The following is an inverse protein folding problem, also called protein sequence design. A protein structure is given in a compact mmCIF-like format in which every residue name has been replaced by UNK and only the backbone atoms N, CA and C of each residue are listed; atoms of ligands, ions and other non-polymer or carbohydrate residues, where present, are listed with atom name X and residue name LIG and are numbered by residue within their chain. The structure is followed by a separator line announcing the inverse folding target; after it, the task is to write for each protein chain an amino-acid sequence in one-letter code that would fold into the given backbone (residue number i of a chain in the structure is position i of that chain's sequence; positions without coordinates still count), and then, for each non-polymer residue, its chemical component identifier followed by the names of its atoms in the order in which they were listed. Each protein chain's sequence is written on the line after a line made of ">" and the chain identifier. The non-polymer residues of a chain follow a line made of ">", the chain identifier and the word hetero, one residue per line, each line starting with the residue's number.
data_IF_713448628407
#
_entry.id   IF_713448628407
#
_cell.length_a   1.000
_cell.length_b   1.000
_cell.length_c   1.000
_cell.angle_alpha   90.00
_cell.angle_beta   90.00
_cell.angle_gamma   90.00
#
_symmetry.space_group_name_H-M   'P 1'
#
loop_
_entity.id
_entity.type
_entity.pdbx_description
1 polymer ?
#
# COMPACT_ATOMS: atom_id res chain seq x y z
N UNK A 1 29.39 49.65 -40.11
CA UNK A 1 30.72 49.70 -40.63
C UNK A 1 31.75 48.44 -40.18
N UNK A 2 32.13 48.12 -41.34
CA UNK A 2 33.24 47.30 -41.49
C UNK A 2 33.67 46.25 -40.61
N UNK A 3 34.00 44.66 -41.16
CA UNK A 3 34.65 44.22 -41.96
C UNK A 3 35.75 43.48 -41.12
N UNK A 4 36.70 42.56 -41.54
CA UNK A 4 36.52 41.63 -42.18
C UNK A 4 37.40 40.32 -41.71
N UNK A 5 37.01 39.28 -42.27
CA UNK A 5 37.88 38.16 -43.07
C UNK A 5 39.11 37.64 -42.70
N UNK A 6 39.29 36.20 -43.27
CA UNK A 6 40.27 35.67 -43.90
C UNK A 6 41.14 34.72 -42.56
N UNK A 7 41.63 33.56 -42.72
CA UNK A 7 41.60 32.60 -43.69
C UNK A 7 42.83 32.11 -44.03
N UNK A 8 42.76 30.78 -43.87
CA UNK A 8 43.96 29.88 -44.61
C UNK A 8 44.85 28.48 -43.39
N UNK A 9 44.27 27.57 -43.27
CA UNK A 9 44.97 26.24 -44.57
C UNK A 9 46.25 26.14 -44.24
N UNK A 10 46.49 25.09 -44.11
CA UNK A 10 47.60 23.82 -44.05
C UNK A 10 47.94 22.68 -43.52
N UNK A 11 47.68 21.71 -43.71
CA UNK A 11 47.68 20.49 -44.41
C UNK A 11 48.75 19.81 -43.51
N UNK A 12 48.82 18.34 -43.74
CA UNK A 12 49.35 17.01 -44.03
C UNK A 12 50.65 16.52 -42.78
N UNK A 13 50.63 15.86 -42.10
CA UNK A 13 51.61 14.79 -42.20
C UNK A 13 51.01 13.41 -41.33
N UNK A 14 50.56 12.26 -42.42
CA UNK A 14 50.83 11.02 -41.91
C UNK A 14 52.29 10.64 -41.38
N UNK A 15 52.27 9.67 -39.84
CA UNK A 15 53.25 8.91 -39.30
C UNK A 15 52.36 7.64 -38.50
N UNK A 16 52.54 6.57 -39.83
CA UNK A 16 52.17 5.26 -38.84
C UNK A 16 53.36 4.90 -37.81
N UNK A 17 52.95 4.13 -36.94
CA UNK A 17 53.69 4.00 -35.92
C UNK A 17 53.30 2.73 -35.46
N UNK A 18 52.99 1.33 -36.23
CA UNK A 18 52.87 0.29 -35.07
C UNK A 18 53.88 0.02 -33.98
N UNK A 19 53.21 -0.26 -33.21
CA UNK A 19 53.99 -0.57 -31.88
C UNK A 19 52.77 -1.86 -31.19
N UNK A 20 52.89 -2.99 -31.45
CA UNK A 20 52.03 -3.99 -30.47
C UNK A 20 52.94 -3.55 -29.31
N UNK A 21 51.84 -3.48 -28.28
CA UNK A 21 52.19 -4.28 -26.85
C UNK A 21 50.65 -4.45 -26.46
N UNK A 22 51.25 -5.96 -25.89
CA UNK A 22 50.17 -6.87 -25.47
C UNK A 22 49.80 -6.42 -24.03
N UNK A 23 48.94 -5.55 -23.76
CA UNK A 23 48.67 -5.46 -22.11
C UNK A 23 47.39 -5.69 -22.36
N UNK A 24 46.76 -7.12 -21.61
CA UNK A 24 45.82 -7.55 -21.50
C UNK A 24 45.16 -6.72 -19.88
N UNK A 25 44.55 -5.88 -20.86
CA UNK A 25 43.94 -4.57 -19.09
C UNK A 25 42.22 -5.45 -19.60
N UNK A 26 42.28 -6.63 -18.47
CA UNK A 26 41.36 -7.74 -18.65
C UNK A 26 39.97 -7.04 -17.25
N UNK A 27 39.65 -5.24 -17.71
CA UNK A 27 38.62 -4.69 -16.97
C UNK A 27 37.39 -5.75 -17.76
N UNK A 28 37.11 -6.80 -16.88
CA UNK A 28 35.68 -7.41 -17.00
C UNK A 28 34.98 -6.01 -16.32
N UNK A 29 33.91 -5.44 -16.95
CA UNK A 29 32.92 -4.93 -16.78
C UNK A 29 31.81 -6.54 -16.38
N UNK A 30 31.36 -5.99 -15.15
CA UNK A 30 30.70 -6.89 -14.46
C UNK A 30 29.21 -6.60 -15.23
N UNK A 31 28.77 -6.22 -16.18
CA UNK A 31 27.63 -6.42 -16.11
C UNK A 31 26.50 -7.38 -16.64
N UNK A 32 26.57 -8.00 -15.25
CA UNK A 32 26.08 -9.61 -14.74
C UNK A 32 24.63 -8.41 -14.01
N UNK A 33 24.17 -7.48 -14.47
CA UNK A 33 22.92 -6.86 -13.70
C UNK A 33 21.75 -8.00 -13.84
N UNK A 34 21.59 -8.81 -13.39
CA UNK A 34 20.58 -9.74 -13.68
C UNK A 34 19.08 -8.69 -13.77
N UNK A 35 19.27 -7.81 -13.08
CA UNK A 35 17.96 -7.01 -12.98
C UNK A 35 17.88 -5.50 -13.98
N UNK A 36 16.87 -5.20 -13.83
CA UNK A 36 16.96 -3.68 -14.96
C UNK A 36 16.52 -2.47 -13.87
N UNK A 37 16.86 -2.81 -12.89
CA UNK A 37 16.86 -1.42 -11.98
C UNK A 37 18.02 -2.00 -10.66
N UNK A 38 18.51 -0.83 -10.02
CA UNK A 38 19.40 -0.51 -8.99
C UNK A 38 18.91 -0.04 -7.81
N UNK A 39 17.80 -0.02 -7.97
CA UNK A 39 16.76 0.40 -6.45
C UNK A 39 15.55 -0.09 -6.82
N UNK A 40 15.42 -0.18 -5.67
CA UNK A 40 13.90 -0.42 -5.43
C UNK A 40 13.18 0.07 -4.37
N UNK A 41 11.64 0.42 -4.25
CA UNK A 41 11.19 1.21 -3.55
C UNK A 41 9.67 0.28 -3.16
N UNK A 42 9.11 0.35 -1.43
CA UNK A 42 8.24 -0.40 -1.20
C UNK A 42 7.29 0.63 -0.44
N UNK A 43 5.86 0.47 -0.28
CA UNK A 43 4.96 1.15 0.36
C UNK A 43 5.49 0.87 1.80
N UNK A 44 5.72 2.07 2.77
CA UNK A 44 5.78 1.78 4.32
C UNK A 44 4.38 2.65 5.54
N UNK A 45 3.00 1.68 5.68
CA UNK A 45 2.14 2.41 6.44
C UNK A 45 2.05 1.74 7.62
N UNK A 46 1.74 2.26 8.47
CA UNK A 46 1.46 1.59 9.81
C UNK A 46 -0.15 1.13 10.11
N UNK A 47 -0.85 1.82 9.29
CA UNK A 47 -2.17 1.53 9.53
C UNK A 47 -2.60 0.98 8.45
N UNK A 48 -3.90 -0.16 8.69
CA UNK A 48 -4.56 -0.22 10.15
C UNK A 48 -3.51 -0.81 10.90
N UNK A 49 -3.03 -1.82 11.21
CA UNK A 49 -1.87 -2.30 12.03
C UNK A 49 -0.93 -3.32 11.21
N UNK A 50 -0.04 -2.79 10.30
CA UNK A 50 0.92 -3.55 9.46
C UNK A 50 2.08 -4.32 10.62
N UNK A 51 1.65 -5.18 11.56
CA UNK A 51 3.24 -6.12 12.28
C UNK A 51 4.08 -6.36 11.39
N UNK A 52 3.91 -7.26 10.42
CA UNK A 52 4.69 -7.31 9.50
C UNK A 52 5.76 -6.23 8.84
N UNK A 53 5.02 -5.46 8.25
CA UNK A 53 5.90 -4.26 7.59
C UNK A 53 6.81 -3.47 8.42
N UNK A 54 6.00 -3.58 9.89
CA UNK A 54 7.09 -2.40 10.97
C UNK A 54 7.84 -3.29 11.11
N UNK A 55 7.66 -5.22 11.76
CA UNK A 55 8.97 -5.93 12.02
C UNK A 55 10.11 -5.81 11.17
N UNK A 56 9.78 -6.53 9.87
CA UNK A 56 10.26 -6.62 8.70
C UNK A 56 11.29 -5.07 8.09
N UNK A 57 10.59 -3.75 8.16
CA UNK A 57 11.59 -2.42 8.42
C UNK A 57 12.29 -2.80 9.83
N UNK A 58 12.06 -2.65 11.04
CA UNK A 58 12.83 -2.57 12.12
C UNK A 58 14.03 -3.51 11.97
N UNK A 59 13.85 -4.92 11.54
CA UNK A 59 14.53 -5.81 11.80
C UNK A 59 15.45 -6.06 10.75
N UNK A 60 15.37 -5.03 9.48
CA UNK A 60 15.98 -5.19 8.10
C UNK A 60 15.76 -6.09 6.95
N UNK A 61 15.29 -6.76 7.25
CA UNK A 61 15.15 -7.55 6.30
C UNK A 61 14.91 -7.80 5.06
N UNK A 62 14.25 -6.76 4.17
CA UNK A 62 14.24 -6.09 2.94
C UNK A 62 15.63 -5.82 2.28
N UNK A 63 15.76 -4.99 3.19
CA UNK A 63 17.36 -3.78 2.94
C UNK A 63 18.45 -4.97 2.60
N UNK A 64 18.50 -5.96 3.58
CA UNK A 64 19.93 -7.02 3.65
C UNK A 64 19.80 -7.84 2.75
N UNK A 65 18.68 -8.30 2.34
CA UNK A 65 17.97 -9.81 1.04
C UNK A 65 18.57 -9.05 -0.16
N UNK A 66 17.62 -7.74 -0.06
CA UNK A 66 18.05 -6.91 -1.75
C UNK A 66 19.29 -6.25 -2.13
N UNK A 67 20.25 -6.02 -0.80
CA UNK A 67 21.67 -5.74 -0.99
C UNK A 67 22.31 -6.71 -1.17
N UNK A 68 21.84 -8.13 -1.39
CA UNK A 68 22.57 -9.21 -1.81
C UNK A 68 22.51 -9.61 -2.83
N UNK A 69 20.99 -8.96 -3.63
CA UNK A 69 21.40 -9.25 -5.06
C UNK A 69 21.66 -8.00 -5.60
N UNK A 70 22.75 -7.11 -5.03
CA UNK A 70 22.96 -5.69 -5.37
C UNK A 70 22.05 -4.85 -5.49
N UNK A 71 20.86 -4.10 -4.88
CA UNK A 71 19.70 -3.35 -5.17
C UNK A 71 19.65 -2.78 -4.07
N UNK A 72 19.90 -1.37 -4.44
CA UNK A 72 19.41 -0.52 -3.32
C UNK A 72 17.23 -0.81 -2.89
N UNK A 73 17.46 -0.84 -1.66
CA UNK A 73 15.70 -1.10 -0.66
C UNK A 73 15.34 0.00 -0.10
N UNK A 74 14.23 0.74 -0.04
CA UNK A 74 14.13 2.04 0.30
C UNK A 74 12.49 1.58 0.54
N UNK A 75 12.03 2.76 1.82
CA UNK A 75 10.67 2.75 1.96
C UNK A 75 10.28 3.95 1.84
N UNK A 76 8.82 4.40 0.61
CA UNK A 76 8.33 5.09 0.86
C UNK A 76 6.50 5.03 1.85
N UNK A 77 6.74 6.02 2.65
CA UNK A 77 5.46 6.44 3.37
C UNK A 77 4.17 7.13 3.11
N UNK A 78 3.70 6.56 2.27
CA UNK A 78 2.71 6.63 1.85
C UNK A 78 0.99 6.08 2.39
N UNK A 79 0.25 7.22 2.58
CA UNK A 79 -0.66 6.74 3.84
C UNK A 79 -2.01 6.15 3.52
N UNK A 80 -2.16 6.99 1.98
CA UNK A 80 -3.18 5.86 1.92
C UNK A 80 -3.06 5.54 0.09
N UNK A 81 -4.20 4.75 -0.45
CA UNK A 81 -4.26 3.52 -0.95
C UNK A 81 -4.07 4.05 -2.44
N UNK A 82 -5.02 5.36 -2.83
CA UNK A 82 -4.88 5.74 -3.92
C UNK A 82 -3.90 6.39 -3.93
N UNK A 83 -2.76 7.31 -3.35
CA UNK A 83 -1.14 7.83 -3.12
C UNK A 83 -0.89 6.33 -3.93
N UNK A 84 -0.63 5.29 -3.03
CA UNK A 84 0.24 4.15 -3.21
C UNK A 84 -0.14 3.54 -5.02
N UNK A 85 -1.42 3.68 -5.32
CA UNK A 85 -1.33 2.86 -6.65
C UNK A 85 -1.23 4.02 -7.75
N UNK A 86 -1.03 5.28 -7.34
CA UNK A 86 -1.09 6.05 -8.44
C UNK A 86 1.03 6.38 -8.42
N UNK A 87 1.68 6.10 -7.20
CA UNK A 87 3.00 5.66 -7.23
C UNK A 87 3.13 5.13 -7.53
N UNK A 88 2.41 3.48 -7.88
CA UNK A 88 3.30 2.67 -8.90
C UNK A 88 2.55 2.91 -9.93
N UNK A 89 1.78 3.40 -10.78
CA UNK A 89 1.60 3.66 -12.48
C UNK A 89 2.62 4.93 -12.57
N UNK A 90 3.22 5.46 -11.64
CA UNK A 90 4.35 6.38 -12.19
C UNK A 90 5.49 5.63 -12.34
N UNK A 91 5.83 4.33 -11.59
CA UNK A 91 7.07 3.31 -12.03
C UNK A 91 8.05 4.37 -10.25
N UNK A 92 7.79 5.04 -9.99
CA UNK A 92 8.41 5.99 -8.64
C UNK A 92 8.68 4.47 -7.29
N UNK A 93 7.22 3.50 -7.23
CA UNK A 93 7.43 2.45 -6.58
C UNK A 93 7.43 1.32 -7.51
N UNK A 94 7.87 0.45 -6.98
CA UNK A 94 7.96 -1.32 -7.57
C UNK A 94 6.58 -2.10 -6.95
N UNK A 95 6.70 -2.05 -5.34
CA UNK A 95 5.95 -2.57 -4.13
C UNK A 95 5.05 -2.04 -3.70
N UNK A 96 3.86 -2.52 -3.81
CA UNK A 96 2.50 -1.73 -2.70
C UNK A 96 2.57 -2.99 -1.65
N UNK A 97 3.24 -2.48 -0.52
CA UNK A 97 3.28 -3.21 0.74
C UNK A 97 2.26 -2.94 1.43
N UNK A 98 1.30 -3.96 1.65
CA UNK A 98 -0.02 -3.59 2.60
C UNK A 98 -1.02 -1.90 1.91
N UNK A 99 -1.60 -2.29 1.00
CA UNK A 99 -2.33 -1.51 0.38
C UNK A 99 -4.17 -1.94 0.33
N UNK A 100 -4.59 -1.38 0.52
CA UNK A 100 -6.46 -2.10 0.43
C UNK A 100 -6.74 -2.83 -0.91
N UNK A 101 -7.55 -3.92 -0.75
CA UNK A 101 -8.21 -4.37 -2.36
C UNK A 101 -8.95 -3.04 -2.92
N UNK A 102 -9.88 -2.60 -2.24
CA UNK A 102 -10.64 -1.48 -2.77
C UNK A 102 -9.57 -0.44 -3.86
N UNK A 103 -8.71 -0.38 -3.46
CA UNK A 103 -7.69 0.94 -3.79
C UNK A 103 -7.04 0.80 -5.20
N UNK A 104 -6.83 -0.88 -5.11
CA UNK A 104 -6.40 -1.78 -6.40
C UNK A 104 -7.20 -1.82 -7.22
N UNK A 105 -8.70 -2.23 -6.90
CA UNK A 105 -9.74 -2.36 -7.40
C UNK A 105 -9.86 -0.72 -8.77
N UNK A 106 -9.88 0.14 -7.70
CA UNK A 106 -10.37 1.20 -8.05
C UNK A 106 -9.22 1.28 -9.52
N UNK A 107 -7.78 1.73 -9.05
CA UNK A 107 -6.81 1.72 -10.30
C UNK A 107 -6.92 0.93 -11.12
N UNK A 108 -7.04 -0.19 -10.89
CA UNK A 108 -7.50 -1.34 -12.61
C UNK A 108 -8.48 -1.09 -13.03
N UNK A 109 -9.45 -0.43 -12.17
CA UNK A 109 -11.36 0.16 -13.31
C UNK A 109 -10.47 0.98 -14.45
N UNK A 110 -9.70 2.37 -14.00
CA UNK A 110 -8.82 3.11 -14.48
C UNK A 110 -7.98 2.72 -15.52
N UNK A 111 -7.50 1.38 -15.67
CA UNK A 111 -6.56 0.93 -16.85
C UNK A 111 -5.31 0.56 -16.11
N UNK A 112 -5.01 0.85 -15.24
CA UNK A 112 -3.84 1.21 -14.55
C UNK A 112 -2.91 -0.79 -14.73
N UNK A 113 -1.84 -0.92 -14.20
CA UNK A 113 -1.07 -1.74 -15.07
C UNK A 113 -0.74 -2.06 -13.40
N UNK A 114 -1.86 -2.98 -12.61
CA UNK A 114 -1.14 -3.58 -11.19
C UNK A 114 -1.55 -5.34 -10.80
N UNK A 115 -0.85 -5.91 -9.77
CA UNK A 115 -1.43 -6.78 -10.12
C UNK A 115 -1.31 -7.52 -8.96
N UNK A 116 -1.97 -8.28 -8.08
CA UNK A 116 -1.97 -8.38 -6.87
C UNK A 116 -0.94 -10.08 -6.85
N UNK A 117 0.44 -9.46 -5.69
CA UNK A 117 1.01 -10.97 -5.92
C UNK A 117 0.85 -12.01 -4.48
N UNK A 118 0.22 -11.16 -3.62
CA UNK A 118 -0.12 -12.06 -2.40
C UNK A 118 -1.17 -10.90 -1.63
N UNK A 119 -1.85 -11.86 -0.59
CA UNK A 119 -2.67 -11.22 0.52
C UNK A 119 -0.96 -10.60 1.53
N UNK A 120 -1.81 -10.15 2.12
CA UNK A 120 -1.21 -9.64 3.34
C UNK A 120 -1.93 -9.67 4.69
N UNK A 121 -3.53 -9.26 4.62
CA UNK A 121 -3.96 -9.86 5.32
C UNK A 121 -5.62 -9.70 5.32
N UNK A 122 -6.21 -9.87 6.31
CA UNK A 122 -7.62 -9.71 6.37
C UNK A 122 -8.09 -9.48 7.40
N UNK A 123 -8.74 -8.07 7.50
CA UNK A 123 -9.14 -7.36 8.98
C UNK A 123 -10.38 -6.62 8.91
N UNK A 124 -11.60 -7.37 8.86
CA UNK A 124 -12.49 -6.66 9.02
C UNK A 124 -12.43 -5.70 10.04
N UNK A 125 -12.87 -5.70 11.11
CA UNK A 125 -12.80 -5.52 12.51
C UNK A 125 -11.52 -4.02 12.77
N UNK A 126 -10.79 -3.84 11.76
CA UNK A 126 -9.99 -2.79 11.98
C UNK A 126 -10.24 -1.70 11.69
N UNK A 127 -11.73 -1.58 10.63
CA UNK A 127 -12.03 -0.35 9.86
C UNK A 127 -12.85 -0.10 10.72
N UNK A 128 -13.04 1.32 11.54
CA UNK A 128 -14.39 1.53 11.92
C UNK A 128 -14.67 2.90 11.77
N UNK A 129 -16.13 3.24 12.09
CA UNK A 129 -16.79 4.93 11.90
C UNK A 129 -16.78 5.19 13.19
N UNK A 130 -16.30 5.84 13.59
CA UNK A 130 -16.76 6.91 14.74
C UNK A 130 -17.84 8.04 14.89
N UNK A 131 -18.21 8.11 16.13
CA UNK A 131 -19.15 9.79 16.66
C UNK A 131 -18.69 9.46 17.58
N UNK A 132 -19.77 10.97 18.35
CA UNK A 132 -19.29 11.18 20.16
C UNK A 132 -19.85 9.66 20.95
N UNK A 133 -19.52 10.05 21.96
CA UNK A 133 -19.91 8.95 23.23
C UNK A 133 -21.04 9.35 22.93
N UNK A 134 -22.03 8.10 22.95
CA UNK A 134 -23.48 8.07 23.06
C UNK A 134 -24.41 8.55 21.53
N UNK A 135 -23.56 8.82 20.63
CA UNK A 135 -24.18 8.76 19.52
C UNK A 135 -24.96 7.43 18.63
N UNK A 136 -26.06 7.81 18.21
CA UNK A 136 -26.97 6.87 17.68
C UNK A 136 -25.65 5.95 16.37
N UNK A 137 -26.01 4.20 16.55
CA UNK A 137 -25.09 3.64 15.56
C UNK A 137 -26.17 3.42 14.43
N UNK A 138 -27.35 3.94 14.05
CA UNK A 138 -27.91 3.48 12.69
C UNK A 138 -27.18 4.83 11.68
N UNK A 139 -27.45 4.33 10.24
CA UNK A 139 -27.28 4.65 9.19
C UNK A 139 -27.85 6.11 8.85
N UNK A 140 -29.48 6.26 9.57
CA UNK A 140 -30.32 7.41 9.26
C UNK A 140 -29.74 8.29 9.83
N UNK A 141 -29.17 8.17 11.41
CA UNK A 141 -28.72 9.45 11.66
C UNK A 141 -27.24 10.45 11.26
N UNK A 142 -26.88 9.65 10.01
CA UNK A 142 -25.70 10.21 9.41
C UNK A 142 -26.38 11.29 8.07
N UNK A 143 -27.55 11.26 7.96
CA UNK A 143 -28.25 12.08 6.84
C UNK A 143 -28.32 13.21 7.50
N UNK A 144 -27.13 13.86 6.40
CA UNK A 144 -27.15 15.46 6.51
C UNK A 144 -25.83 16.22 7.17
N UNK A 145 -25.11 14.57 7.76
CA UNK A 145 -23.87 14.97 8.87
C UNK A 145 -22.83 15.24 8.05
N UNK A 146 -21.69 15.63 8.64
CA UNK A 146 -20.16 15.59 8.12
C UNK A 146 -19.80 14.17 8.75
N UNK A 147 -19.35 13.37 7.37
CA UNK A 147 -18.46 12.13 8.02
C UNK A 147 -16.95 12.11 6.98
N UNK A 148 -15.74 12.46 8.02
CA UNK A 148 -14.63 12.45 7.79
C UNK A 148 -13.89 11.35 6.95
N UNK A 149 -13.09 10.96 6.26
CA UNK A 149 -12.51 10.34 5.82
C UNK A 149 -11.70 10.00 4.54
N UNK A 150 -10.59 8.77 4.16
CA UNK A 150 -10.33 8.39 2.79
C UNK A 150 -11.00 8.14 2.16
N UNK A 151 -11.35 9.00 0.98
CA UNK A 151 -11.88 8.19 -0.25
C UNK A 151 -11.16 7.08 -0.89
N UNK A 152 -11.95 6.80 -1.81
CA UNK A 152 -11.61 5.34 -2.51
C UNK A 152 -10.60 3.92 -1.42
N UNK A 153 -10.94 3.91 -0.40
CA UNK A 153 -10.29 3.15 1.00
C UNK A 153 -11.03 1.79 1.26
N UNK A 154 -10.52 1.36 1.94
CA UNK A 154 -11.57 -0.29 2.61
C UNK A 154 -12.39 0.88 3.62
N UNK A 155 -11.87 1.94 4.40
CA UNK A 155 -13.15 2.94 4.95
C UNK A 155 -14.15 3.77 4.28
N UNK A 156 -13.71 4.24 3.03
CA UNK A 156 -15.08 4.77 2.15
C UNK A 156 -15.55 3.47 1.72
N UNK A 157 -15.35 2.55 1.11
CA UNK A 157 -16.49 0.99 1.02
C UNK A 157 -17.14 0.76 2.60
N UNK A 158 -16.49 0.84 3.43
CA UNK A 158 -17.11 0.76 4.67
C UNK A 158 -18.29 1.62 5.02
N UNK A 159 -18.30 3.11 4.84
CA UNK A 159 -19.06 3.55 4.70
C UNK A 159 -20.47 3.84 4.23
N UNK A 160 -20.42 3.83 2.53
CA UNK A 160 -20.84 3.33 1.51
C UNK A 160 -22.37 2.29 2.08
N UNK A 161 -21.21 1.03 2.14
CA UNK A 161 -22.08 -0.19 2.95
C UNK A 161 -22.96 -0.18 3.93
N UNK A 162 -22.26 0.43 4.94
CA UNK A 162 -23.36 0.64 5.95
C UNK A 162 -24.67 1.73 5.81
N UNK A 163 -23.94 3.14 5.18
CA UNK A 163 -25.27 3.74 4.15
C UNK A 163 -26.24 2.90 3.78
N UNK A 164 -26.03 2.30 2.79
CA UNK A 164 -27.05 0.93 1.92
C UNK A 164 -27.74 0.12 2.82
N UNK A 165 -27.35 -0.10 3.91
CA UNK A 165 -28.20 -1.23 4.81
C UNK A 165 -29.70 -0.42 4.89
N UNK A 166 -29.84 0.70 4.92
CA UNK A 166 -31.40 1.21 5.07
C UNK A 166 -31.30 2.25 3.84
N UNK A 167 -30.44 1.85 2.58
CA UNK A 167 -30.86 2.55 1.44
C UNK A 167 -30.32 3.85 1.25
N UNK A 168 -29.39 4.30 2.04
CA UNK A 168 -28.67 5.77 1.54
C UNK A 168 -28.06 5.52 0.80
N UNK A 169 -27.53 6.88 0.26
CA UNK A 169 -26.14 7.01 -0.40
C UNK A 169 -25.08 7.49 0.28
N UNK A 170 -24.14 8.28 -0.57
CA UNK A 170 -23.16 9.67 -0.04
C UNK A 170 -23.54 10.14 -0.03
N UNK A 171 -24.33 10.71 -1.38
CA UNK A 171 -25.35 11.72 -0.90
C UNK A 171 -26.19 12.02 -0.50
N UNK A 172 -26.47 11.51 0.80
CA UNK A 172 -27.51 11.77 1.88
C UNK A 172 -26.40 12.68 3.11
N UNK A 173 -25.08 12.55 2.91
CA UNK A 173 -24.03 12.74 3.70
C UNK A 173 -23.08 14.01 3.63
N UNK A 174 -22.68 15.01 3.93
CA UNK A 174 -21.23 15.63 3.82
C UNK A 174 -20.20 14.49 3.83
N UNK A 175 -19.93 14.21 2.87
CA UNK A 175 -18.19 13.50 2.92
C UNK A 175 -17.32 14.61 2.89
N UNK A 176 -16.17 14.57 3.57
CA UNK A 176 -14.91 14.99 3.73
C UNK A 176 -13.77 14.37 3.66
N UNK A 177 -13.16 14.53 2.68
CA UNK A 177 -11.92 13.67 2.06
C UNK A 177 -10.93 14.01 3.34
N UNK A 178 -10.81 13.76 3.86
CA UNK A 178 -9.21 13.63 4.80
C UNK A 178 -8.45 12.14 4.91
N UNK A 179 -6.76 12.34 5.52
CA UNK A 179 -6.32 11.29 5.87
C UNK A 179 -6.94 10.70 7.06
N UNK A 180 -6.44 9.83 7.59
CA UNK A 180 -7.34 9.20 8.82
C UNK A 180 -6.83 9.59 10.30
N UNK A 181 -5.26 10.66 10.41
CA UNK A 181 -5.14 11.21 10.97
C UNK A 181 -5.74 12.95 11.17
N UNK A 182 -6.00 13.34 9.98
CA UNK A 182 -6.61 14.41 9.97
C UNK A 182 -8.68 14.07 10.41
N UNK A 183 -8.54 13.04 10.21
CA UNK A 183 -10.70 12.86 10.38
C UNK A 183 -10.49 12.85 11.73
N UNK A 184 -9.30 12.11 12.44
CA UNK A 184 -9.29 12.06 14.21
C UNK A 184 -10.09 13.21 14.35
N UNK A 185 -8.62 14.56 13.91
CA UNK A 185 -8.26 15.74 14.34
C UNK A 185 -9.80 16.73 14.03
N UNK A 186 -10.19 16.17 13.21
CA UNK A 186 -11.36 17.14 13.30
C UNK A 186 -12.67 16.30 13.59
N UNK A 187 -12.93 14.85 14.11
CA UNK A 187 -13.51 14.74 15.34
C UNK A 187 -13.41 15.32 16.29
N UNK A 188 -12.53 15.23 17.16
CA UNK A 188 -11.92 15.60 18.42
C UNK A 188 -12.18 16.91 18.59
N UNK A 189 -12.43 17.85 17.61
CA UNK A 189 -12.56 19.69 17.13
C UNK A 189 -13.93 19.33 16.96
N UNK A 190 -14.51 18.41 16.80
CA UNK A 190 -16.36 19.00 16.41
C UNK A 190 -16.25 19.58 15.48
N UNK A 191 -15.37 19.65 13.77
CA UNK A 191 -15.69 19.84 12.96
C UNK A 191 -16.19 18.73 11.98
N UNK A 192 -15.99 17.94 12.73
CA UNK A 192 -16.94 16.43 11.61
C UNK A 192 -17.76 15.81 12.58
N UNK A 193 -18.98 15.29 12.43
CA UNK A 193 -19.61 14.58 13.29
C UNK A 193 -19.47 13.26 13.48
N UNK A 194 -18.46 12.61 12.27
CA UNK A 194 -17.93 11.07 12.17
C UNK A 194 -16.88 11.38 11.50
N UNK A 195 -16.03 10.01 12.04
CA UNK A 195 -14.88 9.62 11.21
C UNK A 195 -14.30 8.71 11.10
N UNK A 196 -13.99 8.23 9.60
CA UNK A 196 -13.77 6.87 9.27
C UNK A 196 -11.94 6.92 9.58
N UNK A 197 -12.24 5.88 10.72
CA UNK A 197 -10.29 5.32 11.39
C UNK A 197 -10.05 3.88 11.02
N UNK A 198 -9.15 3.48 11.49
CA UNK A 198 -8.54 2.46 11.74
C UNK A 198 -7.24 2.28 12.56
N UNK A 199 -6.33 1.36 12.82
CA UNK A 199 -5.01 1.36 13.28
C UNK A 199 -5.30 1.82 14.80
N UNK A 200 -3.99 2.69 15.33
CA UNK A 200 -3.76 3.22 16.16
C UNK A 200 -4.46 4.69 16.88
N UNK A 201 -5.01 5.19 16.05
CA UNK A 201 -5.86 5.67 15.54
C UNK A 201 -7.04 5.86 15.98
N UNK A 202 -8.01 4.64 15.91
CA UNK A 202 -9.33 3.80 16.02
C UNK A 202 -9.10 3.41 17.38
N UNK A 203 -7.70 2.74 17.73
CA UNK A 203 -7.57 2.04 19.82
C UNK A 203 -7.75 3.18 20.32
N UNK A 204 -7.08 4.57 19.84
CA UNK A 204 -6.67 5.28 20.65
C UNK A 204 -8.47 6.49 21.34
N UNK A 205 -9.07 6.27 20.00
CA UNK A 205 -10.25 6.57 20.02
C UNK A 205 -11.20 6.18 20.95
N UNK A 206 -11.25 4.98 20.81
CA UNK A 206 -12.14 3.67 21.95
C UNK A 206 -11.40 4.33 23.34
N UNK A 207 -10.02 4.19 23.95
CA UNK A 207 -9.99 4.54 25.04
C UNK A 207 -10.30 5.90 25.37
N UNK A 208 -10.45 6.82 24.06
CA UNK A 208 -10.96 8.37 24.72
C UNK A 208 -11.98 8.38 25.20
N UNK A 209 -13.09 7.22 24.74
CA UNK A 209 -14.44 6.74 25.31
C UNK A 209 -15.58 7.28 24.15
N UNK A 210 -14.90 7.61 22.94
CA UNK A 210 -15.27 7.95 21.63
C UNK A 210 -16.57 6.32 21.09
N UNK A 211 -17.58 6.89 20.34
CA UNK A 211 -18.45 5.59 20.11
C UNK A 211 -18.59 5.10 18.91
N UNK A 212 -17.96 3.65 18.54
CA UNK A 212 -18.16 2.85 17.77
C UNK A 212 -19.14 2.76 16.71
N UNK A 213 -19.33 3.24 16.10
CA UNK A 213 -20.90 3.46 15.55
C UNK A 213 -20.90 2.46 14.46
N UNK A 214 -20.45 1.96 13.88
CA UNK A 214 -19.64 0.05 13.01
C UNK A 214 -18.36 -0.21 13.36
N UNK A 215 -17.95 -1.10 12.65
CA UNK A 215 -16.72 -1.62 12.27
C UNK A 215 -17.16 -2.42 11.13
N UNK A 216 -16.17 -3.31 10.18
CA UNK A 216 -16.05 -3.83 9.10
C UNK A 216 -17.22 -5.16 9.15
N UNK A 217 -16.97 -6.18 9.98
CA UNK A 217 -17.72 -7.10 10.03
C UNK A 217 -19.13 -7.34 9.40
N UNK A 218 -19.37 -8.13 8.85
CA UNK A 218 -20.19 -8.21 7.98
C UNK A 218 -20.95 -7.46 6.65
N UNK A 219 -19.62 -5.93 6.15
CA UNK A 219 -19.92 -5.19 5.41
C UNK A 219 -18.94 -5.29 4.77
N UNK A 220 -17.29 -5.06 5.47
CA UNK A 220 -16.42 -5.12 4.44
C UNK A 220 -15.16 -6.62 5.06
N UNK A 221 -14.67 -6.94 3.79
CA UNK A 221 -13.75 -8.50 4.69
C UNK A 221 -12.25 -7.71 5.17
N UNK A 222 -12.36 -6.31 5.08
CA UNK A 222 -10.75 -5.58 5.26
C UNK A 222 -9.80 -6.22 4.41
N UNK A 223 -10.14 -6.55 3.51
CA UNK A 223 -8.87 -7.24 2.34
C UNK A 223 -7.58 -6.35 1.78
N UNK A 224 -6.84 -6.51 2.22
CA UNK A 224 -5.16 -6.51 2.40
C UNK A 224 -4.45 -6.71 1.24
N UNK A 225 -3.87 -6.32 0.46
CA UNK A 225 -2.55 -6.85 -0.27
C UNK A 225 -1.40 -6.27 -0.73
N UNK A 226 -0.60 -7.78 -1.01
CA UNK A 226 0.33 -7.30 -2.20
C UNK A 226 0.88 -6.98 -3.36
N UNK A 227 1.16 -5.63 -3.93
CA UNK A 227 0.61 -5.42 -5.07
C UNK A 227 2.71 -5.29 -6.03
N UNK A 228 2.01 -5.11 -7.12
CA UNK A 228 3.46 -4.58 -8.50
C UNK A 228 2.66 -4.66 -9.76
N UNK A 229 3.58 -4.09 -10.25
CA UNK A 229 3.28 -3.87 -12.18
C UNK A 229 3.51 -5.01 -12.61
N UNK A 230 2.72 -5.40 -13.57
CA UNK A 230 3.17 -6.76 -14.83
C UNK A 230 4.82 -6.23 -15.21
N UNK A 231 4.84 -5.07 -15.67
CA UNK A 231 5.59 -4.56 -16.43
C UNK A 231 6.96 -5.06 -15.28
N UNK A 232 7.23 -4.65 -14.06
CA UNK A 232 8.37 -4.63 -13.17
C UNK A 232 8.34 -6.05 -13.04
N UNK A 233 7.71 -7.06 -13.02
CA UNK A 233 7.79 -8.65 -12.61
C UNK A 233 8.29 -9.11 -14.01
N UNK A 234 7.58 -8.90 -14.74
CA UNK A 234 7.76 -9.50 -16.33
C UNK A 234 9.78 -9.32 -16.56
N UNK A 235 10.45 -8.30 -15.97
CA UNK A 235 11.26 -7.58 -16.03
C UNK A 235 12.39 -7.94 -14.76
N UNK A 236 11.65 -8.80 -14.01
CA UNK A 236 12.55 -8.49 -12.58
C UNK A 236 11.87 -9.57 -11.81
N UNK A 237 11.66 -10.80 -12.37
CA UNK A 237 10.85 -12.11 -11.56
C UNK A 237 11.55 -12.35 -10.19
N UNK A 238 12.60 -12.31 -10.29
CA UNK A 238 13.83 -12.78 -9.02
C UNK A 238 13.12 -11.59 -7.96
N UNK A 239 13.67 -10.57 -8.26
CA UNK A 239 13.47 -9.12 -6.97
C UNK A 239 11.66 -9.61 -6.59
N UNK A 240 10.26 -10.14 -7.29
CA UNK A 240 9.60 -10.55 -6.46
C UNK A 240 9.36 -11.54 -6.13
N UNK A 241 10.08 -12.56 -6.59
CA UNK A 241 10.28 -13.77 -5.74
C UNK A 241 10.78 -13.29 -4.53
N UNK A 242 11.99 -13.03 -4.29
CA UNK A 242 12.95 -12.65 -3.07
C UNK A 242 11.96 -11.56 -1.86
N UNK A 243 11.18 -10.64 -2.92
CA UNK A 243 10.22 -9.91 -1.81
C UNK A 243 9.30 -10.61 -1.14
N UNK A 244 8.36 -11.97 -1.47
CA UNK A 244 7.08 -12.35 -1.48
C UNK A 244 8.06 -13.56 -0.30
N UNK A 245 9.26 -14.19 -0.77
CA UNK A 245 10.27 -14.72 0.25
C UNK A 245 10.59 -14.38 1.76
N UNK A 246 10.72 -13.15 1.76
CA UNK A 246 11.41 -12.26 2.87
C UNK A 246 10.35 -12.29 3.56
N UNK A 247 9.06 -11.36 3.26
CA UNK A 247 7.75 -11.66 4.00
C UNK A 247 7.30 -12.93 4.53
N UNK A 248 7.76 -13.77 3.88
CA UNK A 248 7.18 -14.96 4.38
C UNK A 248 8.07 -15.58 6.08
N UNK A 249 9.75 -15.07 5.06
CA UNK A 249 10.38 -15.48 6.67
C UNK A 249 9.97 -14.45 7.55
N UNK A 250 9.83 -12.94 7.33
CA UNK A 250 9.35 -12.27 8.32
C UNK A 250 8.07 -12.66 9.12
N UNK A 251 6.45 -13.36 8.91
CA UNK A 251 5.67 -13.94 9.65
C UNK A 251 6.67 -14.99 10.62
N UNK A 252 7.07 -15.72 9.71
CA UNK A 252 7.63 -16.55 10.82
C UNK A 252 8.47 -16.27 11.72
N UNK A 253 8.93 -15.50 11.61
CA UNK A 253 10.16 -14.70 12.34
C UNK A 253 9.25 -14.36 13.82
N UNK A 254 7.88 -13.64 13.15
CA UNK A 254 6.49 -12.65 13.78
C UNK A 254 6.31 -13.75 15.37
N UNK A 255 5.80 -15.10 14.42
CA UNK A 255 5.37 -16.90 15.15
C UNK A 255 6.43 -16.80 15.78
N UNK A 256 7.95 -17.31 15.74
CA UNK A 256 8.63 -17.61 16.45
C UNK A 256 9.15 -16.86 17.66
N UNK A 257 9.06 -15.23 17.58
CA UNK A 257 9.43 -13.97 18.51
C UNK A 257 7.95 -13.12 18.36
N UNK A 258 7.38 -13.58 19.13
CA UNK A 258 6.08 -13.42 18.89
C UNK A 258 6.50 -11.71 19.79
N UNK A 259 6.83 -12.08 21.74
CA UNK A 259 6.84 -10.83 22.53
C UNK A 259 7.64 -9.80 21.27
N UNK A 260 8.79 -10.39 21.29
CA UNK A 260 9.38 -9.19 20.57
C UNK A 260 9.04 -8.35 19.54
N UNK A 261 8.28 -8.94 18.79
CA UNK A 261 7.48 -8.36 17.23
C UNK A 261 6.69 -7.26 18.09
N UNK A 262 5.98 -7.72 18.63
CA UNK A 262 5.02 -6.76 19.80
C UNK A 262 5.49 -5.38 20.26
N UNK A 263 6.55 -5.87 20.91
CA UNK A 263 7.27 -4.85 21.52
C UNK A 263 8.02 -3.69 20.37
N UNK A 264 8.48 -4.15 19.28
CA UNK A 264 8.91 -3.46 18.18
C UNK A 264 7.54 -2.76 17.92
N UNK A 265 6.25 -3.36 17.49
CA UNK A 265 5.04 -2.49 17.23
C UNK A 265 4.66 -2.03 18.07
N UNK A 266 4.93 -1.87 19.71
CA UNK A 266 4.04 -0.75 20.46
C UNK A 266 5.12 0.27 20.18
N UNK A 267 6.10 0.10 20.31
CA UNK A 267 7.91 1.29 20.28
C UNK A 267 7.25 2.12 18.51
N UNK A 268 7.21 1.11 17.73
CA UNK A 268 6.72 2.20 16.61
C UNK A 268 5.63 3.12 16.39
N UNK A 269 4.73 2.09 16.98
CA UNK A 269 3.38 2.73 17.05
C UNK A 269 2.87 3.61 17.84
N UNK A 270 3.68 4.10 18.97
CA UNK A 270 3.08 4.61 20.14
C UNK A 270 2.30 4.10 20.84
N UNK A 271 1.98 2.56 20.83
CA UNK A 271 0.44 1.96 21.16
C UNK A 271 1.09 1.61 22.74
N UNK A 272 0.52 1.24 23.78
CA UNK A 272 0.84 0.09 24.64
C UNK A 272 0.39 -0.94 24.00
N UNK A 273 1.72 -2.34 24.38
CA UNK A 273 2.00 -3.44 24.22
C UNK A 273 0.54 -4.67 24.02
N UNK A 274 -0.09 -4.23 25.19
CA UNK A 274 -1.44 -4.77 25.55
C UNK A 274 -2.28 -4.54 24.19
N UNK A 275 -2.52 -2.96 23.82
CA UNK A 275 -3.34 -2.96 23.34
C UNK A 275 -3.01 -3.11 21.95
N UNK A 276 -1.49 -3.32 21.27
CA UNK A 276 -1.36 -4.05 20.24
C UNK A 276 -1.31 -5.61 19.97
N UNK A 277 -1.34 -6.23 21.16
CA UNK A 277 -1.48 -7.59 21.12
C UNK A 277 -3.12 -8.08 20.95
N UNK A 278 -4.28 -6.71 21.54
CA UNK A 278 -5.42 -6.77 21.65
C UNK A 278 -6.00 -6.70 20.08
N UNK A 279 -5.05 -5.76 19.63
CA UNK A 279 -5.60 -5.24 17.81
C UNK A 279 -4.98 -6.16 17.08
N UNK A 280 -3.67 -7.59 17.14
CA UNK A 280 -2.78 -8.22 16.28
C UNK A 280 -4.10 -9.25 16.23
N UNK A 281 -5.01 -9.87 17.09
CA UNK A 281 -5.61 -10.65 17.44
C UNK A 281 -6.93 -10.61 16.19
N UNK A 282 -7.32 -8.92 15.70
CA UNK A 282 -8.16 -8.63 14.78
C UNK A 282 -7.55 -8.99 13.34
N UNK A 283 -6.18 -9.51 12.84
CA UNK A 283 -5.77 -10.20 11.64
C UNK A 283 -5.42 -10.99 11.02
N UNK A 284 -5.73 -11.74 10.24
CA UNK A 284 -5.27 -12.99 9.55
C UNK A 284 -4.04 -12.20 8.16
N UNK A 285 -3.17 -12.97 9.02
CA UNK A 285 -1.79 -12.32 8.41
C UNK A 285 -1.50 -13.30 7.08
N UNK A 286 -2.56 -14.29 6.50
CA UNK A 286 -1.56 -15.66 5.85
C UNK A 286 -1.68 -14.95 4.30
N UNK A 287 -0.94 -15.17 3.52
CA UNK A 287 -0.33 -14.38 2.56
C UNK A 287 -1.01 -15.13 0.96
N UNK A 288 -1.60 -16.49 1.36
CA UNK A 288 -2.46 -17.48 0.36
C UNK A 288 -3.62 -16.58 -0.14
N UNK A 289 -3.93 -16.11 -1.21
CA UNK A 289 -4.74 -15.92 -2.05
C UNK A 289 -6.18 -16.59 -2.50
N UNK A 290 -6.95 -17.35 -1.69
CA UNK A 290 -7.57 -18.42 -1.53
C UNK A 290 -8.83 -18.01 -2.84
N UNK A 291 -9.87 -19.28 -2.97
CA UNK A 291 -10.78 -18.86 -3.92
C UNK A 291 -11.49 -17.52 -3.23
N UNK A 292 -12.23 -17.92 -1.83
CA UNK A 292 -12.96 -17.21 -0.79
C UNK A 292 -12.47 -15.76 -1.31
N UNK A 293 -10.74 -15.36 -1.16
CA UNK A 293 -10.49 -13.98 -1.43
C UNK A 293 -10.86 -13.24 -2.79
N UNK A 294 -10.93 -14.22 -3.65
CA UNK A 294 -10.97 -13.78 -5.44
C UNK A 294 -12.70 -13.03 -5.18
N UNK A 295 -13.62 -14.39 -5.14
CA UNK A 295 -15.01 -14.11 -4.72
C UNK A 295 -14.99 -12.84 -4.11
N UNK A 296 -14.77 -12.31 -3.02
CA UNK A 296 -14.91 -11.42 -2.05
C UNK A 296 -14.82 -10.18 -2.34
N UNK A 297 -13.24 -10.16 -3.24
CA UNK A 297 -12.71 -9.17 -4.20
C UNK A 297 -13.84 -9.02 -5.33
N UNK A 298 -14.32 -9.70 -5.98
CA UNK A 298 -15.39 -9.87 -7.25
C UNK A 298 -16.67 -9.19 -6.88
N UNK A 299 -16.88 -9.41 -5.77
CA UNK A 299 -18.39 -8.98 -4.36
C UNK A 299 -17.69 -7.39 -4.78
N UNK A 300 -16.52 -7.55 -4.04
CA UNK A 300 -16.14 -5.89 -4.06
C UNK A 300 -15.83 -4.63 -4.96
N UNK A 301 -15.70 -5.12 -6.30
CA UNK A 301 -15.98 -4.97 -7.74
C UNK A 301 -17.67 -4.75 -7.82
N UNK A 302 -18.49 -5.29 -7.78
CA UNK A 302 -19.70 -5.76 -7.97
C UNK A 302 -20.25 -4.28 -6.98
N UNK A 303 -20.09 -4.20 -5.97
CA UNK A 303 -20.51 -3.00 -4.82
C UNK A 303 -19.95 -2.06 -5.50
N UNK A 304 -18.73 -1.91 -5.92
CA UNK A 304 -18.43 -0.39 -6.10
C UNK A 304 -18.93 0.08 -7.22
N UNK A 305 -19.12 -0.76 -8.42
CA UNK A 305 -19.92 -0.44 -9.36
C UNK A 305 -21.26 0.07 -9.69
N UNK A 306 -22.26 -0.66 -8.70
CA UNK A 306 -23.34 -0.28 -8.42
C UNK A 306 -23.39 0.94 -7.77
N UNK A 307 -22.56 1.60 -6.59
CA UNK A 307 -22.57 2.56 -6.22
C UNK A 307 -21.72 3.69 -6.51
N UNK A 308 -21.24 3.52 -8.23
CA UNK A 308 -20.54 4.39 -9.13
C UNK A 308 -19.49 5.16 -8.40
N UNK A 309 -18.56 3.85 -7.71
CA UNK A 309 -17.39 3.96 -7.30
C UNK A 309 -16.33 4.01 -8.20
N UNK A 310 -16.67 2.90 -9.09
CA UNK A 310 -15.81 2.45 -10.47
C UNK A 310 -16.83 2.53 -11.56
N UNK A 311 -15.95 3.23 -13.30
CA UNK A 311 -16.83 2.85 -13.70
C UNK A 311 -16.71 1.69 -14.28
N UNK A 312 -15.55 1.41 -15.07
CA UNK A 312 -15.62 -0.10 -15.40
C UNK A 312 -15.82 -1.28 -14.83
N UNK A 313 -15.76 -2.58 -15.04
CA UNK A 313 -15.60 -3.43 -14.55
C UNK A 313 -13.95 -4.28 -14.40
N UNK A 314 -13.81 -4.70 -13.45
CA UNK A 314 -12.39 -5.61 -12.80
C UNK A 314 -12.88 -7.04 -12.95
N UNK A 315 -12.20 -8.05 -13.73
CA UNK A 315 -11.73 -9.54 -13.62
C UNK A 315 -10.92 -9.28 -12.46
N UNK A 316 -10.95 -9.80 -11.26
CA UNK A 316 -10.34 -9.98 -10.39
C UNK A 316 -9.23 -11.18 -10.39
N UNK A 317 -9.70 -12.12 -11.23
CA UNK A 317 -8.70 -13.52 -11.70
C UNK A 317 -7.30 -12.96 -12.42
N UNK A 318 -8.02 -12.06 -13.34
CA UNK A 318 -6.73 -11.42 -13.89
C UNK A 318 -5.95 -10.50 -13.53
N UNK A 319 -6.03 -10.11 -12.20
CA UNK A 319 -5.37 -8.78 -11.25
C UNK A 319 -4.02 -9.95 -11.23
N UNK A 320 -4.64 -11.21 -10.31
CA UNK A 320 -3.67 -12.13 -9.74
C UNK A 320 -2.89 -12.71 -10.61
N UNK A 321 -1.45 -12.18 -10.12
CA UNK A 321 -0.21 -12.45 -11.04
C UNK A 321 0.65 -14.01 -9.74
N UNK A 322 0.72 -15.04 -10.25
CA UNK A 322 1.17 -16.32 -10.09
C UNK A 322 2.95 -15.87 -9.91
N UNK A 323 3.34 -15.50 -8.85
CA UNK A 323 4.98 -15.38 -8.77
C UNK A 323 5.27 -17.38 -8.53
N UNK A 324 5.86 -17.83 -9.86
CA UNK A 324 6.39 -18.96 -9.52
C UNK A 324 8.02 -18.78 -9.21
#
# INVERSE_FOLDING_TARGET
>A
MKKWLLSLLVLSSILVITACGNDTDNSKSNDNNAYTVDKVQATYVKAPLNVPSIVEKEKGFLTEAFAEEGIEFAYSNLTTGPEQTQALASGDIQFLNAVGATSVISSASNGADIKIISMYSRSPKAFMLFGNAGDSKSPTDLVGKKVAGPKGTILHELLVRYLATEGLTEKDIEFVQMDIPSAQAALVAGEVDFALLAGPTAYNMIQDGYEVVTDGEGLVDGTIVVATSEDFYSKNAGLVKKFLQVQQETLQYIDENYEEAMEITAKETGLPLDGVKEMYEMYDFNMDITQSDIESMQKTVQFMKENNMIENDVDIQSLILNVE
#
